data_IF_546733037790
#
_entry.id   IF_546733037790
#
_cell.length_a   1.000
_cell.length_b   1.000
_cell.length_c   1.000
_cell.angle_alpha   90.00
_cell.angle_beta   90.00
_cell.angle_gamma   90.00
#
_symmetry.space_group_name_H-M   'P 1'
#
loop_
_entity.id
_entity.type
_entity.pdbx_description
1 polymer ?
#
# COMPACT_ATOMS: atom_id res chain seq x y z
N UNK A 1 -52.93 -78.81 -55.34
CA UNK A 1 -53.02 -76.86 -55.67
C UNK A 1 -54.28 -76.35 -55.79
N UNK A 2 -54.52 -75.77 -54.50
CA UNK A 2 -55.21 -74.48 -54.47
C UNK A 2 -54.55 -73.68 -52.87
N UNK A 3 -53.97 -72.44 -53.63
CA UNK A 3 -52.75 -71.53 -52.27
C UNK A 3 -53.72 -70.97 -51.09
N UNK A 4 -54.12 -71.19 -50.05
CA UNK A 4 -54.27 -70.17 -49.61
C UNK A 4 -53.44 -69.53 -48.68
N UNK A 5 -53.21 -68.14 -49.13
CA UNK A 5 -52.20 -67.03 -48.43
C UNK A 5 -53.03 -67.08 -46.80
N UNK A 6 -52.07 -67.05 -45.94
CA UNK A 6 -52.56 -66.83 -44.49
C UNK A 6 -52.15 -64.76 -44.32
N UNK A 7 -52.90 -64.13 -43.53
CA UNK A 7 -52.36 -63.12 -43.73
C UNK A 7 -51.44 -63.22 -42.36
N UNK A 8 -50.16 -62.51 -42.69
CA UNK A 8 -49.31 -62.30 -41.99
C UNK A 8 -49.76 -61.19 -40.43
N UNK A 9 -49.74 -61.92 -39.20
CA UNK A 9 -50.01 -61.65 -38.23
C UNK A 9 -49.10 -60.35 -38.30
N UNK A 10 -49.76 -58.97 -37.79
CA UNK A 10 -48.96 -57.70 -37.97
C UNK A 10 -48.81 -58.32 -36.09
N UNK A 11 -47.43 -57.67 -36.11
CA UNK A 11 -46.52 -58.01 -34.88
C UNK A 11 -47.32 -56.40 -34.15
N UNK A 12 -47.85 -56.94 -33.02
CA UNK A 12 -48.22 -56.04 -32.11
C UNK A 12 -47.52 -54.87 -31.76
N UNK A 13 -47.48 -54.04 -32.24
CA UNK A 13 -46.37 -52.45 -31.51
C UNK A 13 -47.08 -52.82 -30.26
N UNK A 14 -46.02 -52.54 -29.39
CA UNK A 14 -46.27 -52.24 -27.80
C UNK A 14 -46.75 -50.84 -27.94
N UNK A 15 -47.55 -50.63 -27.27
CA UNK A 15 -47.95 -49.56 -27.04
C UNK A 15 -47.22 -48.69 -26.26
N UNK A 16 -46.51 -47.97 -27.04
CA UNK A 16 -45.08 -46.69 -26.30
C UNK A 16 -45.54 -45.80 -25.22
N UNK A 17 -46.98 -45.45 -24.83
CA UNK A 17 -47.34 -45.20 -23.70
C UNK A 17 -47.46 -45.75 -22.29
N UNK A 18 -46.67 -47.31 -23.09
CA UNK A 18 -46.82 -48.61 -21.72
C UNK A 18 -45.25 -48.69 -21.11
N UNK A 19 -44.62 -48.44 -22.27
CA UNK A 19 -42.71 -49.25 -22.15
C UNK A 19 -42.18 -48.57 -20.95
N UNK A 20 -41.86 -49.06 -19.97
CA UNK A 20 -41.08 -48.12 -19.11
C UNK A 20 -39.58 -48.40 -19.06
N UNK A 21 -38.75 -47.49 -19.39
CA UNK A 21 -37.16 -46.97 -19.74
C UNK A 21 -36.08 -47.42 -18.30
N UNK A 22 -37.27 -47.72 -17.31
CA UNK A 22 -36.51 -48.17 -16.07
C UNK A 22 -35.84 -49.76 -16.41
N UNK A 23 -36.50 -50.75 -16.85
CA UNK A 23 -36.15 -51.96 -17.19
C UNK A 23 -35.01 -51.62 -18.41
N UNK A 24 -34.89 -51.05 -18.98
CA UNK A 24 -33.61 -51.04 -19.43
C UNK A 24 -32.18 -50.38 -18.81
N UNK A 25 -32.27 -49.99 -17.91
CA UNK A 25 -31.19 -49.46 -17.15
C UNK A 25 -30.75 -48.15 -17.63
N UNK A 26 -31.93 -47.31 -18.41
CA UNK A 26 -31.69 -46.03 -18.98
C UNK A 26 -32.85 -45.25 -18.68
N UNK A 27 -33.29 -44.77 -17.18
CA UNK A 27 -34.16 -43.98 -16.89
C UNK A 27 -34.09 -42.89 -18.06
N UNK A 28 -35.29 -42.08 -18.61
CA UNK A 28 -35.40 -41.24 -18.82
C UNK A 28 -35.90 -39.89 -18.39
N UNK A 29 -34.69 -39.15 -17.40
CA UNK A 29 -34.54 -38.28 -16.13
C UNK A 29 -34.20 -36.77 -17.25
N UNK A 30 -34.89 -36.01 -16.34
CA UNK A 30 -34.09 -34.43 -16.61
C UNK A 30 -34.79 -34.41 -18.28
N UNK A 31 -33.44 -33.93 -19.42
CA UNK A 31 -33.46 -33.31 -20.58
C UNK A 31 -33.74 -34.41 -21.64
N UNK A 32 -33.59 -36.04 -20.88
CA UNK A 32 -34.09 -37.20 -21.89
C UNK A 32 -35.41 -37.69 -21.69
N UNK A 33 -36.15 -37.42 -20.43
CA UNK A 33 -37.76 -37.10 -20.34
C UNK A 33 -38.55 -36.74 -21.49
N UNK A 34 -37.99 -35.75 -22.21
CA UNK A 34 -38.52 -34.56 -23.22
C UNK A 34 -38.29 -34.77 -24.61
N UNK A 35 -37.14 -36.03 -25.16
CA UNK A 35 -36.74 -35.85 -26.17
C UNK A 35 -37.61 -36.94 -27.08
N UNK A 36 -38.02 -36.52 -28.28
CA UNK A 36 -38.83 -37.26 -28.67
C UNK A 36 -37.65 -38.48 -29.46
N UNK A 37 -38.78 -40.06 -29.26
CA UNK A 37 -38.50 -41.33 -29.44
C UNK A 37 -37.26 -41.36 -30.46
N UNK A 38 -37.79 -41.07 -31.69
CA UNK A 38 -36.83 -41.23 -33.02
C UNK A 38 -35.63 -40.09 -33.20
N UNK A 39 -35.19 -39.73 -32.22
CA UNK A 39 -33.74 -39.26 -31.26
C UNK A 39 -33.05 -40.13 -31.60
N UNK A 40 -33.57 -41.32 -30.74
CA UNK A 40 -32.76 -42.53 -30.25
C UNK A 40 -32.94 -43.57 -31.34
N UNK A 41 -34.75 -43.74 -31.46
CA UNK A 41 -34.74 -44.97 -32.00
C UNK A 41 -34.80 -44.26 -33.84
N UNK A 42 -33.70 -44.11 -34.48
CA UNK A 42 -33.38 -43.81 -35.79
C UNK A 42 -34.15 -44.56 -36.72
N UNK A 43 -35.43 -44.29 -37.44
CA UNK A 43 -35.99 -44.96 -38.48
C UNK A 43 -37.43 -45.99 -37.52
N UNK A 44 -37.54 -45.69 -36.56
CA UNK A 44 -38.38 -46.48 -35.76
C UNK A 44 -37.66 -47.63 -35.48
N UNK A 45 -36.82 -47.92 -35.12
CA UNK A 45 -36.12 -49.20 -35.03
C UNK A 45 -35.57 -49.09 -33.22
N UNK A 46 -36.41 -50.06 -32.42
CA UNK A 46 -36.54 -49.87 -31.25
C UNK A 46 -35.75 -50.89 -30.39
N UNK A 47 -34.88 -50.95 -31.22
CA UNK A 47 -33.31 -52.25 -30.71
C UNK A 47 -32.95 -51.84 -29.07
N UNK A 48 -31.38 -52.68 -28.64
CA UNK A 48 -31.37 -52.65 -27.34
C UNK A 48 -30.12 -51.00 -27.55
N UNK A 49 -30.18 -50.39 -27.60
CA UNK A 49 -28.60 -48.92 -27.80
C UNK A 49 -28.19 -49.27 -26.14
N UNK A 50 -27.02 -48.22 -26.65
CA UNK A 50 -25.88 -47.94 -25.75
C UNK A 50 -26.39 -47.24 -24.84
N UNK A 51 -26.21 -47.71 -22.91
CA UNK A 51 -26.39 -46.68 -22.01
C UNK A 51 -25.40 -45.88 -21.65
N UNK A 52 -24.04 -46.20 -22.66
CA UNK A 52 -23.29 -45.05 -22.05
C UNK A 52 -22.82 -43.68 -22.42
N UNK A 53 -23.11 -42.95 -21.86
CA UNK A 53 -22.98 -41.08 -22.27
C UNK A 53 -22.50 -40.71 -23.62
N UNK A 54 -21.21 -41.22 -23.75
CA UNK A 54 -19.99 -41.37 -24.78
C UNK A 54 -20.90 -41.65 -25.96
N UNK A 55 -21.59 -43.23 -25.73
CA UNK A 55 -22.34 -43.54 -27.06
C UNK A 55 -23.45 -42.81 -27.91
N UNK A 56 -23.86 -41.67 -27.24
CA UNK A 56 -24.68 -40.77 -27.95
C UNK A 56 -23.95 -39.24 -27.88
N UNK A 57 -23.68 -38.81 -27.03
CA UNK A 57 -22.73 -37.88 -26.82
C UNK A 57 -21.35 -37.59 -27.69
N UNK A 58 -21.44 -37.84 -28.70
CA UNK A 58 -20.00 -38.10 -29.03
C UNK A 58 -19.87 -36.66 -29.96
N UNK A 59 -20.64 -35.62 -29.91
CA UNK A 59 -20.58 -34.26 -30.92
C UNK A 59 -20.85 -34.65 -32.82
N UNK A 60 -21.42 -35.55 -32.83
CA UNK A 60 -22.45 -35.87 -34.14
C UNK A 60 -24.02 -36.08 -33.75
N UNK A 61 -24.46 -37.27 -33.01
CA UNK A 61 -25.41 -37.89 -32.70
C UNK A 61 -26.44 -36.82 -31.50
N UNK A 62 -25.27 -36.31 -30.33
CA UNK A 62 -25.82 -35.32 -29.47
C UNK A 62 -24.47 -34.34 -29.00
N UNK A 63 -24.65 -33.77 -28.01
CA UNK A 63 -24.17 -32.18 -27.85
C UNK A 63 -22.97 -33.22 -27.10
N UNK A 64 -21.46 -33.44 -27.71
CA UNK A 64 -20.37 -34.08 -27.03
C UNK A 64 -19.72 -33.20 -25.44
N UNK A 65 -18.53 -32.97 -25.53
CA UNK A 65 -17.46 -32.97 -24.98
C UNK A 65 -17.43 -31.38 -25.54
N UNK A 66 -17.37 -30.03 -24.78
CA UNK A 66 -16.83 -28.51 -25.71
C UNK A 66 -15.31 -28.93 -25.50
N UNK A 67 -14.75 -27.60 -26.10
CA UNK A 67 -13.22 -27.69 -26.63
C UNK A 67 -12.57 -27.42 -25.11
N UNK A 68 -13.59 -26.81 -24.27
CA UNK A 68 -12.88 -26.23 -22.57
C UNK A 68 -13.29 -27.07 -21.82
N UNK A 69 -13.75 -28.71 -22.55
CA UNK A 69 -14.20 -29.72 -21.34
C UNK A 69 -13.04 -30.23 -20.49
N UNK A 70 -12.51 -30.45 -19.21
CA UNK A 70 -11.54 -31.26 -18.29
C UNK A 70 -11.03 -32.42 -18.82
N UNK A 71 -9.61 -32.53 -19.42
CA UNK A 71 -9.57 -33.99 -20.10
C UNK A 71 -10.10 -35.12 -18.92
N UNK A 72 -10.44 -35.97 -19.21
CA UNK A 72 -10.65 -37.12 -18.18
C UNK A 72 -10.87 -38.72 -18.75
N UNK A 73 -10.54 -39.47 -18.16
CA UNK A 73 -10.64 -41.46 -18.28
C UNK A 73 -11.82 -41.76 -17.44
N UNK A 74 -12.09 -40.93 -16.68
CA UNK A 74 -13.22 -41.26 -15.45
C UNK A 74 -15.11 -41.13 -16.41
N UNK A 75 -15.75 -41.65 -15.85
CA UNK A 75 -17.06 -42.03 -16.39
C UNK A 75 -17.63 -40.66 -16.06
N UNK A 76 -18.61 -39.86 -17.11
CA UNK A 76 -19.33 -38.72 -17.32
C UNK A 76 -20.10 -38.46 -15.68
N UNK A 77 -20.74 -39.92 -15.28
CA UNK A 77 -21.68 -39.46 -14.47
C UNK A 77 -20.68 -39.17 -12.94
N UNK A 78 -19.27 -39.75 -12.99
CA UNK A 78 -18.52 -38.95 -11.56
C UNK A 78 -18.74 -37.68 -11.29
N UNK A 79 -18.91 -36.81 -12.86
CA UNK A 79 -18.55 -35.43 -12.15
C UNK A 79 -20.02 -34.54 -12.93
N UNK A 80 -20.47 -35.26 -13.57
CA UNK A 80 -22.38 -34.75 -14.23
C UNK A 80 -23.01 -35.39 -13.43
N UNK A 81 -24.36 -35.15 -13.56
CA UNK A 81 -25.96 -35.94 -13.54
C UNK A 81 -26.65 -35.76 -14.56
N UNK A 82 -27.68 -36.73 -15.19
CA UNK A 82 -28.48 -36.77 -16.10
C UNK A 82 -29.61 -35.55 -15.95
N UNK A 83 -29.56 -34.88 -14.89
CA UNK A 83 -30.56 -33.67 -15.24
C UNK A 83 -30.00 -32.73 -15.29
N UNK A 84 -28.83 -32.21 -15.06
CA UNK A 84 -28.71 -30.91 -15.68
C UNK A 84 -26.91 -30.86 -15.83
N UNK A 85 -26.37 -32.12 -16.88
CA UNK A 85 -25.46 -32.03 -17.24
C UNK A 85 -24.70 -30.83 -18.16
N UNK A 86 -25.32 -29.76 -18.77
CA UNK A 86 -24.89 -29.13 -19.03
C UNK A 86 -24.60 -27.89 -18.05
N UNK A 87 -24.88 -27.91 -17.02
CA UNK A 87 -24.68 -26.84 -15.91
C UNK A 87 -24.26 -27.66 -14.62
N UNK A 88 -24.34 -28.84 -14.44
CA UNK A 88 -23.77 -29.35 -12.69
C UNK A 88 -22.79 -30.02 -13.23
N UNK A 89 -21.16 -29.61 -13.33
CA UNK A 89 -20.17 -30.66 -13.01
C UNK A 89 -19.73 -30.16 -11.58
N UNK A 90 -19.50 -31.31 -11.20
CA UNK A 90 -18.89 -31.20 -9.46
C UNK A 90 -17.72 -31.73 -9.68
N UNK A 91 -16.76 -30.84 -9.19
CA UNK A 91 -15.03 -31.30 -8.87
C UNK A 91 -14.79 -31.74 -7.70
N UNK A 92 -14.54 -32.88 -7.38
CA UNK A 92 -13.72 -32.91 -6.36
C UNK A 92 -11.98 -32.69 -6.23
N UNK A 93 -11.79 -32.39 -5.60
CA UNK A 93 -10.05 -32.41 -6.01
C UNK A 93 -9.27 -33.57 -4.85
N UNK A 94 -10.35 -34.46 -4.32
CA UNK A 94 -9.56 -35.47 -3.65
C UNK A 94 -9.23 -36.46 -4.66
N UNK A 95 -9.73 -36.61 -5.87
CA UNK A 95 -9.26 -38.05 -6.51
C UNK A 95 -8.41 -37.47 -8.08
N UNK A 96 -8.19 -36.46 -7.96
CA UNK A 96 -6.55 -35.32 -9.34
C UNK A 96 -5.38 -35.80 -8.95
N UNK A 97 -5.24 -36.64 -7.33
CA UNK A 97 -4.22 -37.54 -6.98
C UNK A 97 -2.77 -36.31 -7.49
N UNK A 98 -1.35 -36.95 -8.23
CA UNK A 98 -0.38 -36.07 -8.25
C UNK A 98 -0.84 -34.74 -9.03
N UNK A 99 -1.24 -35.12 -9.82
CA UNK A 99 -1.29 -33.72 -10.72
C UNK A 99 -1.53 -32.13 -10.16
N UNK A 100 -0.89 -31.37 -10.91
CA UNK A 100 -0.08 -30.21 -10.72
C UNK A 100 -1.74 -29.52 -10.85
N UNK A 101 -1.89 -27.80 -9.99
CA UNK A 101 -3.10 -27.67 -10.05
C UNK A 101 -3.11 -26.58 -11.55
N UNK A 102 -2.01 -25.98 -12.34
CA UNK A 102 -1.46 -25.31 -13.33
C UNK A 102 -2.36 -26.12 -14.55
N UNK A 103 -2.20 -27.51 -14.74
CA UNK A 103 -2.42 -28.28 -15.53
C UNK A 103 -4.20 -27.92 -15.83
N UNK A 104 -5.03 -27.50 -15.26
CA UNK A 104 -6.61 -27.45 -15.16
C UNK A 104 -6.58 -25.92 -14.65
N UNK A 105 -6.05 -25.44 -13.64
CA UNK A 105 -6.37 -24.00 -13.66
C UNK A 105 -5.57 -22.50 -14.71
N UNK A 106 -5.51 -23.31 -16.04
CA UNK A 106 -4.90 -22.69 -16.91
C UNK A 106 -6.02 -21.54 -17.59
N UNK A 107 -6.58 -21.06 -16.51
CA UNK A 107 -7.22 -19.60 -17.73
C UNK A 107 -8.11 -20.59 -18.93
N UNK A 108 -8.43 -21.80 -19.12
CA UNK A 108 -9.62 -22.07 -19.92
C UNK A 108 -9.82 -22.93 -19.82
N UNK A 109 -9.63 -24.28 -19.28
CA UNK A 109 -10.16 -24.95 -18.59
C UNK A 109 -10.79 -25.05 -17.43
N UNK A 110 -10.36 -24.38 -16.40
CA UNK A 110 -10.69 -24.02 -14.82
C UNK A 110 -9.63 -22.71 -14.95
N UNK A 111 -10.79 -22.12 -13.99
CA UNK A 111 -10.30 -20.68 -13.20
C UNK A 111 -8.66 -20.39 -13.27
N UNK A 112 -8.10 -20.09 -13.79
CA UNK A 112 -6.09 -19.93 -13.69
C UNK A 112 -6.12 -18.61 -12.50
N UNK A 113 -4.63 -18.20 -12.17
CA UNK A 113 -4.49 -17.19 -11.52
C UNK A 113 -4.68 -15.87 -12.16
N UNK A 114 -5.47 -14.84 -11.45
CA UNK A 114 -6.37 -13.63 -12.25
C UNK A 114 -4.72 -12.54 -12.42
N UNK A 115 -5.06 -11.37 -12.82
CA UNK A 115 -3.90 -10.50 -13.60
C UNK A 115 -3.23 -10.21 -12.01
N UNK A 116 -4.05 -9.84 -11.21
CA UNK A 116 -3.51 -8.91 -9.88
C UNK A 116 -3.14 -10.33 -8.71
N UNK A 117 -2.70 -11.75 -8.98
CA UNK A 117 -2.38 -13.03 -8.27
C UNK A 117 -0.59 -11.99 -7.85
N UNK A 118 -0.34 -12.54 -6.46
CA UNK A 118 0.65 -12.20 -6.10
C UNK A 118 1.38 -13.32 -6.99
N UNK A 119 2.92 -12.54 -7.25
CA UNK A 119 3.61 -13.86 -8.16
C UNK A 119 4.12 -14.38 -7.10
N UNK A 120 4.16 -15.66 -8.20
CA UNK A 120 4.86 -16.86 -7.25
C UNK A 120 4.87 -18.16 -8.00
N UNK A 121 6.07 -18.77 -7.72
CA UNK A 121 6.57 -20.20 -8.10
C UNK A 121 5.90 -21.66 -7.07
N UNK A 122 5.18 -20.96 -5.88
CA UNK A 122 5.09 -21.88 -4.91
C UNK A 122 3.57 -22.60 -5.39
N UNK A 123 3.69 -23.80 -4.82
CA UNK A 123 2.61 -24.33 -4.58
C UNK A 123 1.25 -23.80 -4.34
N UNK A 124 0.22 -24.10 -4.88
CA UNK A 124 -0.97 -22.71 -4.58
C UNK A 124 -1.20 -23.50 -3.08
N UNK A 125 -1.43 -24.76 -2.74
CA UNK A 125 -1.68 -25.18 -1.36
C UNK A 125 -0.66 -24.86 -0.36
N UNK A 126 0.29 -23.79 -0.60
CA UNK A 126 0.98 -23.00 0.42
C UNK A 126 0.54 -21.57 1.10
N UNK A 127 -0.66 -20.99 0.13
CA UNK A 127 -1.04 -19.85 0.55
C UNK A 127 -2.46 -20.42 -0.19
N UNK A 128 -3.05 -21.32 -0.60
CA UNK A 128 -4.62 -21.68 -0.28
C UNK A 128 -4.64 -22.68 0.36
N UNK A 129 -6.04 -22.66 1.35
CA UNK A 129 -6.97 -24.07 1.58
C UNK A 129 -7.32 -24.80 0.39
N UNK A 130 -6.95 -26.01 0.09
CA UNK A 130 -7.05 -26.46 -0.92
C UNK A 130 -8.61 -26.66 -1.54
N UNK A 131 -9.16 -27.20 -0.29
CA UNK A 131 -10.64 -27.12 -0.13
C UNK A 131 -11.87 -26.18 -0.14
N UNK A 132 -11.66 -24.80 0.34
CA UNK A 132 -12.32 -23.46 0.35
C UNK A 132 -11.60 -22.27 -0.32
N UNK A 133 -10.21 -22.28 -0.79
CA UNK A 133 -9.45 -21.98 -1.72
C UNK A 133 -9.14 -20.45 -0.84
N UNK A 134 -9.76 -20.16 0.38
CA UNK A 134 -9.32 -19.19 0.98
C UNK A 134 -7.82 -19.11 1.73
N UNK A 135 -7.50 -18.01 1.63
CA UNK A 135 -6.11 -17.61 2.64
C UNK A 135 -5.89 -17.84 4.22
N UNK A 136 -5.43 -18.92 4.51
CA UNK A 136 -5.52 -19.04 5.94
C UNK A 136 -4.73 -18.00 6.51
N UNK A 137 -3.28 -17.72 5.97
CA UNK A 137 -2.49 -15.98 6.09
C UNK A 137 -1.50 -16.05 5.35
N UNK A 138 -1.53 -14.87 5.36
CA UNK A 138 -0.13 -14.35 4.09
C UNK A 138 0.83 -14.49 4.83
N UNK A 139 1.38 -15.32 4.74
CA UNK A 139 3.34 -15.27 5.34
C UNK A 139 4.35 -14.80 4.86
N UNK A 140 5.04 -13.45 5.40
CA UNK A 140 5.74 -12.64 4.76
C UNK A 140 7.23 -13.45 4.81
N UNK A 141 7.75 -14.58 5.77
CA UNK A 141 8.86 -14.94 5.34
C UNK A 141 9.08 -16.12 4.50
N UNK A 142 7.79 -16.31 3.54
CA UNK A 142 8.22 -16.70 2.43
C UNK A 142 8.54 -15.85 0.80
N UNK A 143 8.45 -14.28 1.11
CA UNK A 143 8.96 -13.34 0.24
C UNK A 143 10.72 -12.99 0.88
N UNK A 144 11.40 -13.70 0.50
CA UNK A 144 12.84 -13.66 0.58
C UNK A 144 13.89 -13.34 -0.56
N UNK A 145 13.16 -12.83 -1.49
CA UNK A 145 14.07 -12.63 -2.68
C UNK A 145 13.00 -10.90 -3.26
N UNK A 146 12.47 -10.52 -2.84
CA UNK A 146 11.72 -8.88 -3.13
C UNK A 146 11.75 -8.25 -2.72
N UNK A 147 11.33 -6.90 -2.87
CA UNK A 147 11.51 -5.77 -2.45
C UNK A 147 10.78 -5.59 -1.98
N UNK A 148 9.85 -5.05 -0.56
CA UNK A 148 8.60 -4.17 -0.27
C UNK A 148 7.85 -3.79 -1.47
N UNK A 149 8.15 -3.46 -1.91
CA UNK A 149 7.43 -2.08 -3.21
C UNK A 149 6.77 -2.91 -4.31
N UNK A 150 7.79 -4.33 -4.61
CA UNK A 150 7.48 -5.00 -5.86
C UNK A 150 5.99 -5.34 -5.64
N UNK A 151 5.77 -5.58 -4.47
CA UNK A 151 4.61 -6.47 -4.07
C UNK A 151 3.23 -5.18 -3.57
N UNK A 152 3.74 -4.00 -2.69
CA UNK A 152 2.56 -2.90 -1.77
C UNK A 152 3.29 -1.74 -3.25
N UNK A 153 2.52 -2.32 -4.21
CA UNK A 153 2.56 -1.42 -5.64
C UNK A 153 1.48 -0.46 -5.64
N UNK A 154 0.12 -1.21 -4.67
CA UNK A 154 -0.87 -0.57 -4.97
C UNK A 154 -1.66 -1.70 -6.45
N UNK A 155 -1.29 -2.76 -6.79
CA UNK A 155 -1.82 -3.54 -7.64
C UNK A 155 -1.96 -5.18 -7.11
N UNK A 156 -1.02 -5.12 -6.96
CA UNK A 156 -1.16 -6.94 -5.88
C UNK A 156 -1.42 -6.57 -4.62
N UNK A 157 -0.71 -6.48 -3.84
CA UNK A 157 -1.09 -5.57 -2.33
C UNK A 157 -1.09 -3.80 -2.19
N UNK A 158 -1.33 -4.19 -1.04
CA UNK A 158 -2.08 -2.03 -0.51
C UNK A 158 -0.39 -1.32 -0.69
N UNK A 159 -0.12 -0.84 -1.11
CA UNK A 159 1.13 0.46 -1.48
C UNK A 159 1.11 1.33 -0.30
N UNK A 160 2.24 2.31 -0.48
CA UNK A 160 2.62 3.75 -0.12
C UNK A 160 0.76 4.56 -0.06
N UNK A 161 0.08 4.96 0.57
CA UNK A 161 -1.24 5.63 0.66
C UNK A 161 -0.91 7.45 0.13
N UNK A 162 -1.64 8.07 -0.47
CA UNK A 162 -1.80 9.68 -0.75
C UNK A 162 -0.85 10.24 0.03
N UNK A 163 -1.28 10.22 1.72
CA UNK A 163 -0.73 10.89 2.63
C UNK A 163 0.59 10.53 3.42
N UNK A 164 1.37 9.78 2.35
CA UNK A 164 2.56 8.84 3.09
C UNK A 164 3.27 9.79 3.16
N UNK A 165 4.58 10.25 3.37
CA UNK A 165 5.35 11.09 3.50
C UNK A 165 6.74 10.51 2.51
N UNK A 166 7.06 11.28 1.63
CA UNK A 166 7.81 10.67 0.51
C UNK A 166 9.24 9.99 0.95
N UNK A 167 9.62 8.77 0.55
CA UNK A 167 10.20 8.24 1.13
C UNK A 167 11.00 7.23 0.18
N UNK A 168 12.30 6.70 0.75
CA UNK A 168 12.75 5.61 -0.07
C UNK A 168 12.10 4.46 -0.07
N UNK A 169 12.20 3.46 -0.62
CA UNK A 169 11.77 1.59 -0.72
C UNK A 169 12.27 0.65 0.64
N UNK A 170 13.25 1.22 1.29
CA UNK A 170 13.37 0.40 2.69
C UNK A 170 12.47 0.92 3.38
N UNK A 171 11.78 -0.05 3.70
CA UNK A 171 10.42 0.55 4.72
C UNK A 171 10.63 -0.31 5.73
N UNK A 172 11.57 -1.14 5.94
CA UNK A 172 12.14 -1.87 6.97
C UNK A 172 12.68 -0.79 8.10
N UNK A 173 12.88 0.01 7.82
CA UNK A 173 13.66 1.33 8.31
C UNK A 173 12.72 1.90 9.29
N UNK A 174 12.20 1.56 8.73
CA UNK A 174 9.93 2.41 9.53
C UNK A 174 9.41 1.09 9.94
N UNK A 175 8.47 0.41 9.36
CA UNK A 175 7.63 -0.34 9.43
C UNK A 175 8.29 -2.13 9.56
N UNK A 176 7.41 -2.57 10.03
CA UNK A 176 7.52 -3.80 10.49
C UNK A 176 6.23 -5.13 9.74
N UNK A 177 6.71 -6.10 9.49
CA UNK A 177 5.55 -6.78 8.72
C UNK A 177 4.12 -7.53 9.57
N UNK A 178 4.64 -6.96 10.92
CA UNK A 178 3.70 -7.50 11.63
C UNK A 178 2.60 -6.40 12.15
N UNK A 179 3.03 -4.93 12.23
CA UNK A 179 1.89 -4.29 12.20
C UNK A 179 2.68 -2.70 11.51
N UNK A 180 1.43 -2.06 10.51
CA UNK A 180 1.75 -0.85 10.19
C UNK A 180 1.08 0.63 10.95
N UNK A 181 1.98 0.71 11.88
CA UNK A 181 1.23 1.89 13.36
C UNK A 181 2.09 3.10 12.06
N UNK A 182 1.81 4.34 12.37
CA UNK A 182 2.11 5.67 12.27
C UNK A 182 3.18 5.64 12.90
N UNK A 183 4.64 5.59 11.91
CA UNK A 183 5.80 5.78 12.98
C UNK A 183 6.19 7.25 13.33
N UNK A 184 6.84 7.58 14.57
CA UNK A 184 7.05 8.90 15.06
C UNK A 184 8.45 9.18 15.08
N UNK A 185 9.28 8.37 14.63
CA UNK A 185 10.44 8.37 14.29
C UNK A 185 11.34 7.83 13.09
N UNK A 186 12.10 8.61 12.37
CA UNK A 186 12.49 7.99 10.94
C UNK A 186 13.66 8.18 10.68
N UNK A 187 14.61 7.24 10.10
CA UNK A 187 15.57 7.38 9.60
C UNK A 187 15.80 8.55 8.81
N UNK A 188 16.43 9.48 8.94
CA UNK A 188 16.95 10.79 7.81
C UNK A 188 17.53 10.23 6.43
N UNK A 189 18.00 9.25 6.53
CA UNK A 189 18.44 8.77 5.35
C UNK A 189 17.43 8.54 4.85
N UNK A 190 16.26 7.77 4.75
CA UNK A 190 15.13 6.81 3.84
C UNK A 190 14.37 8.37 4.10
N UNK A 191 13.86 9.85 4.20
CA UNK A 191 13.30 10.33 4.17
C UNK A 191 13.40 11.29 2.75
N UNK A 192 12.64 11.78 1.55
CA UNK A 192 13.09 12.73 0.54
C UNK A 192 12.50 13.68 0.94
N UNK A 193 13.62 14.76 0.50
CA UNK A 193 12.69 16.44 0.62
C UNK A 193 13.54 17.50 0.95
N UNK A 194 13.43 18.23 1.27
CA UNK A 194 13.68 19.55 2.13
C UNK A 194 13.38 19.73 3.39
N UNK A 195 14.04 20.30 4.50
CA UNK A 195 13.99 20.39 5.76
C UNK A 195 12.35 20.69 5.69
N UNK A 196 12.00 22.13 5.27
CA UNK A 196 11.16 22.87 5.53
C UNK A 196 9.96 22.38 5.10
N UNK A 197 10.24 21.32 4.13
CA UNK A 197 8.86 20.32 3.35
C UNK A 197 8.03 19.52 4.34
N UNK A 198 8.98 19.15 5.28
CA UNK A 198 8.74 18.12 6.04
C UNK A 198 8.30 18.53 8.12
N UNK A 199 9.18 20.09 8.55
CA UNK A 199 9.30 20.26 9.34
C UNK A 199 8.36 21.79 9.23
N UNK A 200 7.63 21.96 8.86
CA UNK A 200 6.55 22.80 9.02
C UNK A 200 5.39 23.20 9.68
N UNK A 201 5.81 22.46 11.13
CA UNK A 201 4.55 22.37 12.10
C UNK A 201 3.05 21.47 11.79
N UNK A 202 3.17 20.59 10.91
CA UNK A 202 2.16 20.16 11.07
C UNK A 202 2.50 18.43 10.76
N UNK A 203 3.14 18.11 9.60
CA UNK A 203 3.94 16.49 9.52
C UNK A 203 5.05 16.74 10.69
N UNK A 204 5.73 17.78 10.60
CA UNK A 204 7.07 17.33 11.71
C UNK A 204 7.05 18.57 12.18
N UNK A 205 8.14 18.96 13.45
CA UNK A 205 8.62 20.12 14.84
C UNK A 205 9.01 21.28 13.30
N UNK A 206 8.36 21.83 13.26
CA UNK A 206 9.41 23.21 12.67
C UNK A 206 10.19 24.03 13.43
N UNK A 207 10.75 25.60 13.32
CA UNK A 207 11.41 26.25 13.71
C UNK A 207 10.08 26.63 14.59
N UNK A 208 10.70 27.13 15.92
CA UNK A 208 10.60 27.80 16.69
C UNK A 208 9.98 29.23 17.09
N UNK A 209 9.71 29.50 18.11
CA UNK A 209 8.92 31.13 18.24
C UNK A 209 10.19 32.35 18.18
N UNK A 210 11.41 31.47 18.95
CA UNK A 210 12.60 32.30 19.03
C UNK A 210 13.68 31.99 18.33
N UNK A 211 13.41 30.98 17.43
CA UNK A 211 14.23 30.51 16.22
C UNK A 211 15.21 32.05 15.79
N UNK A 212 16.47 31.72 15.38
CA UNK A 212 17.24 33.19 14.54
C UNK A 212 16.66 33.21 13.52
N UNK A 213 15.67 34.26 12.72
CA UNK A 213 15.58 34.96 11.66
C UNK A 213 16.18 34.25 10.87
N UNK A 214 15.92 33.33 9.62
CA UNK A 214 17.17 33.03 8.61
C UNK A 214 16.36 32.15 7.25
N UNK A 215 16.82 32.11 6.32
CA UNK A 215 16.59 31.60 4.71
C UNK A 215 17.35 31.26 4.29
N UNK A 216 18.44 30.31 5.33
CA UNK A 216 19.51 29.28 4.99
C UNK A 216 19.14 28.19 5.70
N UNK A 217 19.95 27.05 4.23
CA UNK A 217 19.30 25.86 4.56
C UNK A 217 19.07 25.88 5.92
N UNK A 218 18.67 24.31 7.04
CA UNK A 218 18.84 24.29 8.08
C UNK A 218 20.04 23.34 8.32
N UNK A 219 20.87 22.31 7.58
CA UNK A 219 21.84 21.83 7.86
C UNK A 219 23.09 22.67 7.06
N UNK A 220 22.39 23.75 7.16
CA UNK A 220 23.98 25.13 7.22
C UNK A 220 24.43 25.51 9.01
N UNK A 221 23.03 25.62 9.92
CA UNK A 221 23.60 25.69 11.57
C UNK A 221 23.44 24.14 11.57
N UNK A 222 22.57 23.15 11.81
CA UNK A 222 22.06 22.21 12.20
C UNK A 222 22.84 20.69 11.74
N UNK A 223 23.12 19.62 12.72
CA UNK A 223 23.71 18.40 12.46
C UNK A 223 22.12 17.31 11.95
N UNK A 224 22.05 16.86 11.15
CA UNK A 224 20.56 15.98 10.71
C UNK A 224 20.10 15.62 11.98
N UNK A 225 21.32 14.64 12.55
CA UNK A 225 21.29 13.36 13.77
C UNK A 225 21.16 13.81 15.14
N UNK A 226 21.41 14.81 15.36
CA UNK A 226 21.45 15.41 17.09
C UNK A 226 20.70 16.75 16.90
N UNK A 227 20.58 17.41 16.04
CA UNK A 227 19.94 18.39 15.77
C UNK A 227 20.73 19.75 16.54
N UNK A 228 22.12 20.21 16.99
CA UNK A 228 22.64 20.71 17.38
C UNK A 228 22.68 21.89 16.66
N UNK A 229 23.17 23.02 16.75
CA UNK A 229 24.00 24.12 16.55
C UNK A 229 25.15 24.05 16.61
N UNK A 230 26.17 24.71 15.96
CA UNK A 230 27.18 25.04 16.24
C UNK A 230 27.66 26.42 16.59
N UNK A 231 28.82 26.82 16.76
CA UNK A 231 29.22 28.50 17.04
C UNK A 231 28.87 29.01 16.15
N UNK A 232 27.91 30.23 16.33
CA UNK A 232 27.21 31.11 15.37
C UNK A 232 28.29 32.21 15.08
N UNK A 233 27.95 32.06 13.75
CA UNK A 233 29.31 33.35 13.32
C UNK A 233 28.71 34.39 12.68
N UNK A 234 28.97 35.68 13.35
CA UNK A 234 28.20 37.22 13.21
C UNK A 234 28.67 37.69 12.04
N UNK A 235 29.42 36.70 11.06
CA UNK A 235 29.89 37.29 10.01
C UNK A 235 28.68 37.35 8.82
N UNK A 236 28.48 36.44 8.78
CA UNK A 236 26.60 35.86 8.17
C UNK A 236 25.97 37.00 8.41
N UNK A 237 25.68 37.68 9.40
CA UNK A 237 24.69 38.00 9.62
C UNK A 237 24.92 39.72 9.31
N UNK A 238 23.90 40.59 8.68
CA UNK A 238 23.99 42.08 8.24
C UNK A 238 22.50 42.92 9.22
N UNK A 239 21.89 42.28 9.77
CA UNK A 239 20.93 42.17 10.46
C UNK A 239 21.41 43.69 11.83
N UNK A 240 20.52 44.28 12.45
CA UNK A 240 21.15 45.15 13.21
C UNK A 240 21.14 44.74 14.79
N UNK A 241 21.80 44.74 15.73
CA UNK A 241 22.02 43.65 16.29
C UNK A 241 21.30 43.29 17.43
N UNK A 242 20.13 45.04 17.74
CA UNK A 242 19.28 44.27 19.14
C UNK A 242 17.83 43.99 18.06
N UNK A 243 17.72 43.60 16.86
CA UNK A 243 16.76 42.78 16.46
C UNK A 243 16.97 41.50 16.57
N UNK A 244 17.80 40.49 16.90
CA UNK A 244 18.42 39.39 17.34
C UNK A 244 18.51 38.99 19.24
N UNK A 245 19.28 40.10 19.46
CA UNK A 245 19.38 40.80 20.81
C UNK A 245 18.82 41.39 21.72
N UNK A 246 17.49 40.87 21.78
CA UNK A 246 16.36 41.41 22.30
C UNK A 246 15.72 40.85 23.68
N UNK A 247 16.56 39.31 24.37
CA UNK A 247 16.09 38.93 25.47
C UNK A 247 14.94 37.74 25.03
N UNK A 248 14.71 37.65 23.79
CA UNK A 248 13.93 36.26 23.36
C UNK A 248 15.09 35.20 22.70
N UNK A 249 15.25 36.00 21.38
CA UNK A 249 16.08 35.17 20.32
C UNK A 249 17.07 35.12 20.93
N UNK A 250 18.21 35.74 21.31
CA UNK A 250 19.44 35.91 21.93
C UNK A 250 19.71 36.52 23.08
N UNK A 251 20.81 36.52 24.11
CA UNK A 251 20.71 37.89 25.18
C UNK A 251 20.88 39.17 25.07
N UNK A 252 19.98 39.71 25.63
CA UNK A 252 19.90 40.98 24.77
C UNK A 252 20.64 41.92 26.05
N UNK A 253 20.95 43.34 25.84
CA UNK A 253 21.66 44.11 26.79
C UNK A 253 20.91 43.68 28.19
N UNK A 254 21.77 44.12 29.04
CA UNK A 254 21.58 43.86 30.70
C UNK A 254 20.83 45.14 30.93
N UNK A 255 19.86 44.79 32.42
CA UNK A 255 19.45 45.99 32.86
C UNK A 255 20.36 47.07 33.61
N UNK A 256 21.68 46.93 34.33
CA UNK A 256 22.49 47.75 34.42
C UNK A 256 23.38 48.26 33.06
N UNK A 257 22.33 48.17 31.73
CA UNK A 257 23.56 48.90 30.60
C UNK A 257 23.06 50.16 30.57
N UNK A 258 23.92 50.99 30.26
CA UNK A 258 24.02 52.50 30.07
C UNK A 258 22.63 52.80 28.91
N UNK A 259 21.93 53.70 29.17
CA UNK A 259 21.29 54.15 28.11
C UNK A 259 21.74 54.45 26.72
N UNK A 260 21.65 53.81 26.08
CA UNK A 260 22.27 53.87 24.68
C UNK A 260 21.32 53.86 23.46
N UNK A 261 22.03 54.70 22.11
CA UNK A 261 20.95 54.54 20.70
C UNK A 261 21.35 53.03 20.16
N UNK A 262 20.80 52.59 19.38
CA UNK A 262 20.64 50.82 19.03
C UNK A 262 21.94 50.68 17.78
N UNK A 263 22.93 51.26 17.92
CA UNK A 263 24.03 50.96 17.73
C UNK A 263 25.74 50.87 17.98
N UNK A 264 25.34 49.37 18.38
CA UNK A 264 25.70 48.18 19.47
C UNK A 264 27.37 48.33 18.70
N UNK A 265 27.89 48.26 17.88
CA UNK A 265 29.33 47.99 16.53
C UNK A 265 30.07 49.71 17.08
N UNK A 266 28.92 51.04 17.94
CA UNK A 266 30.46 51.77 18.59
C UNK A 266 30.79 51.49 19.54
N UNK A 267 30.30 50.58 20.10
CA UNK A 267 31.11 50.00 21.39
C UNK A 267 31.67 48.57 21.74
N UNK A 268 30.71 48.03 20.99
CA UNK A 268 31.24 46.17 20.84
C UNK A 268 31.37 45.70 19.93
N UNK A 269 32.74 44.90 20.22
CA UNK A 269 32.84 43.86 18.95
C UNK A 269 31.89 42.99 18.74
N UNK A 270 31.97 41.53 17.82
CA UNK A 270 31.45 40.62 17.90
C UNK A 270 31.64 39.56 18.15
N UNK A 271 33.54 39.49 18.65
CA UNK A 271 34.03 38.69 19.22
C UNK A 271 34.57 38.94 20.72
N UNK A 272 34.21 40.72 21.35
CA UNK A 272 34.59 40.96 22.34
C UNK A 272 33.66 41.85 22.97
N UNK A 273 32.90 40.86 23.67
CA UNK A 273 31.39 41.55 24.24
C UNK A 273 31.76 41.75 25.99
N UNK A 274 32.40 42.80 26.41
CA UNK A 274 33.09 42.76 27.19
C UNK A 274 32.46 44.31 28.12
N UNK A 275 32.44 44.61 29.06
CA UNK A 275 32.37 46.23 29.37
C UNK A 275 33.45 47.48 28.42
N UNK A 276 32.74 48.17 28.03
CA UNK A 276 33.53 49.59 27.47
C UNK A 276 34.41 50.16 28.54
N UNK A 277 35.57 50.49 27.97
CA UNK A 277 35.78 52.06 28.98
C UNK A 277 35.55 53.09 28.38
N UNK A 278 35.28 53.39 27.18
CA UNK A 278 35.31 54.50 27.05
C UNK A 278 34.10 54.04 25.94
N UNK A 279 33.20 55.33 25.84
CA UNK A 279 31.77 55.46 25.18
C UNK A 279 31.92 56.57 24.08
N UNK A 280 31.56 56.71 23.02
CA UNK A 280 31.17 57.74 21.75
C UNK A 280 29.64 58.23 22.53
N UNK A 281 30.05 59.80 22.63
CA UNK A 281 28.89 60.82 23.29
C UNK A 281 27.63 60.67 22.48
N UNK A 282 27.34 60.47 21.26
CA UNK A 282 26.89 60.52 20.05
C UNK A 282 25.86 59.10 20.38
N UNK A 283 26.52 57.93 20.77
CA UNK A 283 25.91 57.06 21.49
C UNK A 283 25.09 56.77 22.33
N UNK A 284 25.49 57.44 23.21
CA UNK A 284 24.83 57.77 24.98
C UNK A 284 23.80 58.42 24.81
N UNK A 285 22.25 58.06 25.57
CA UNK A 285 20.68 59.02 25.98
C UNK A 285 20.97 59.39 27.01
N UNK A 286 20.93 60.68 27.78
CA UNK A 286 20.46 61.02 29.00
C UNK A 286 21.49 62.42 29.06
N UNK A 287 21.23 63.36 29.93
CA UNK A 287 21.85 63.86 30.44
C UNK A 287 23.57 64.10 30.96
N UNK A 288 24.35 64.70 31.01
CA UNK A 288 25.76 65.11 31.37
C UNK A 288 25.87 64.67 33.07
N UNK A 289 24.74 64.65 33.80
CA UNK A 289 24.72 64.74 35.21
C UNK A 289 23.75 63.60 35.36
N UNK A 290 23.35 62.92 34.79
CA UNK A 290 23.23 61.37 34.84
C UNK A 290 23.94 60.28 34.98
N UNK A 291 24.81 60.69 33.99
CA UNK A 291 26.40 59.85 33.92
C UNK A 291 26.95 60.22 34.51
N UNK A 292 27.37 61.71 34.74
CA UNK A 292 28.74 61.89 35.50
C UNK A 292 28.23 62.25 37.24
N UNK A 293 27.96 61.10 37.71
CA UNK A 293 27.46 61.03 39.70
C UNK A 293 28.72 60.74 40.25
N UNK A 294 29.65 59.80 39.52
CA UNK A 294 30.94 59.30 40.54
C UNK A 294 30.79 57.42 40.67
N UNK A 295 29.43 57.22 40.52
CA UNK A 295 29.37 55.78 39.96
C UNK A 295 29.20 54.71 38.18
N UNK A 296 28.29 55.54 37.59
CA UNK A 296 28.60 55.30 36.58
C UNK A 296 29.52 55.66 35.62
N UNK A 297 30.08 56.88 35.76
CA UNK A 297 31.58 57.56 35.14
C UNK A 297 31.55 59.06 36.12
N UNK A 298 33.27 59.35 36.07
CA UNK A 298 33.51 60.06 36.71
C UNK A 298 32.55 61.23 36.83
N UNK A 299 32.64 61.44 38.39
CA UNK A 299 31.79 63.20 38.69
C UNK A 299 32.40 64.21 37.77
N UNK A 300 31.96 65.66 38.48
CA UNK A 300 32.57 66.53 38.32
C UNK A 300 33.54 66.76 38.82
N UNK A 301 34.63 67.04 38.58
CA UNK A 301 35.86 67.58 39.53
C UNK A 301 35.47 68.44 40.59
N UNK A 302 36.07 68.85 41.51
CA UNK A 302 36.18 69.72 42.40
C UNK A 302 36.46 70.90 41.93
N UNK A 303 37.13 71.26 41.04
CA UNK A 303 37.18 72.78 39.93
C UNK A 303 36.66 72.73 39.03
N UNK A 304 35.54 72.25 38.80
CA UNK A 304 34.95 71.80 37.26
C UNK A 304 34.06 73.33 37.16
N UNK A 305 33.96 74.15 36.20
CA UNK A 305 33.05 75.85 36.15
C UNK A 305 31.80 75.37 36.11
N UNK A 306 31.04 76.05 37.00
CA UNK A 306 29.67 76.04 37.02
C UNK A 306 28.78 76.66 35.87
N UNK A 307 28.89 75.85 34.82
CA UNK A 307 27.64 75.95 33.56
C UNK A 307 26.58 76.03 33.99
N UNK A 308 24.96 76.70 33.87
CA UNK A 308 23.95 76.75 34.14
C UNK A 308 23.54 75.55 32.71
N UNK A 309 23.29 74.29 33.46
CA UNK A 309 22.63 73.36 32.83
C UNK A 309 21.40 73.39 32.12
N UNK A 310 21.13 74.10 30.81
CA UNK A 310 20.19 74.24 29.81
C UNK A 310 20.27 73.44 28.80
#
# INVERSE_FOLDING_TARGET
MVIFSAPLSAAVVPDVSTFDHLVTGFPLEGQHDIIDCEACHIGGVFEVLPTQCEACHDGILAIGQPPTHIPTLVSCDTCHNAVGFAFSATMDHSIIGDTTCETCHDGVSATGLSPTHIPTSLSCGTCHVTSTWLIAAFDHSLVQEQSCSDCHNGTFATGKHAAHINTTDVCESCHTSVAWVPVIVVDHAQVLGSCESCHDGLIARGKGVNHVPTTLACDTCHTVNNWTVGVFDHSTTSEACYTCHNGTIATGVSASHIATTKQCDACHLTNLWVPVSTVDHAQVLGSCVSCHDGVVATGKNPTHIDSSDL
#
